data_IF_481837830572
#
_entry.id   IF_481837830572
#
_cell.length_a   1.000
_cell.length_b   1.000
_cell.length_c   1.000
_cell.angle_alpha   90.00
_cell.angle_beta   90.00
_cell.angle_gamma   90.00
#
_symmetry.space_group_name_H-M   'P 1'
#
loop_
_entity.id
_entity.type
_entity.pdbx_description
1 polymer ?
#
# COMPACT_ATOMS: atom_id res chain seq x y z
N UNK A 1 7.30 81.29 20.70
CA UNK A 1 8.59 81.17 20.52
C UNK A 1 8.81 79.42 19.85
N UNK A 2 9.34 79.67 18.58
CA UNK A 2 10.22 78.00 18.07
C UNK A 2 10.33 76.46 19.08
N UNK A 3 10.14 75.64 18.59
CA UNK A 3 10.04 75.16 17.19
C UNK A 3 9.78 73.80 17.15
N UNK A 4 9.53 73.22 15.53
CA UNK A 4 10.27 71.70 14.94
C UNK A 4 10.92 70.85 15.84
N UNK A 5 10.18 69.53 15.42
CA UNK A 5 9.55 68.69 14.14
C UNK A 5 9.94 67.54 14.44
N UNK A 6 9.44 66.61 13.35
CA UNK A 6 9.59 65.53 13.48
C UNK A 6 8.80 64.38 14.07
N UNK A 7 7.28 63.93 13.47
CA UNK A 7 7.46 62.63 12.50
C UNK A 7 7.33 61.24 13.00
N UNK A 8 6.33 60.77 12.82
CA UNK A 8 5.48 60.82 10.93
C UNK A 8 3.95 59.89 11.69
N UNK A 9 3.42 60.15 10.37
CA UNK A 9 2.00 59.77 10.46
C UNK A 9 1.70 58.83 10.11
N UNK A 10 1.04 57.50 10.53
CA UNK A 10 -0.92 57.09 10.22
C UNK A 10 -0.19 55.80 9.40
N UNK A 11 -1.42 54.84 9.64
CA UNK A 11 -2.32 54.56 10.25
C UNK A 11 -2.45 53.32 10.61
N UNK A 12 -3.94 52.96 11.46
CA UNK A 12 -4.36 51.47 12.26
C UNK A 12 -4.86 50.94 11.03
N UNK A 13 -4.81 49.59 11.25
CA UNK A 13 -5.75 48.24 10.90
C UNK A 13 -5.86 47.81 12.21
N UNK A 14 -7.09 47.66 12.88
CA UNK A 14 -7.69 46.93 14.02
C UNK A 14 -8.82 46.45 13.04
N UNK A 15 -8.42 45.13 13.22
CA UNK A 15 -9.57 43.91 12.84
C UNK A 15 -9.09 42.82 13.47
N UNK A 16 -9.32 42.33 14.65
CA UNK A 16 -8.96 40.98 15.37
C UNK A 16 -10.24 39.90 14.77
N UNK A 17 -10.15 39.26 14.26
CA UNK A 17 -10.97 38.59 13.82
C UNK A 17 -10.76 36.71 14.97
N UNK A 18 -11.25 36.56 15.89
CA UNK A 18 -11.65 35.33 17.06
C UNK A 18 -11.68 34.08 15.78
N UNK A 19 -10.44 33.30 15.80
CA UNK A 19 -10.50 31.89 15.26
C UNK A 19 -11.39 30.92 16.05
N UNK A 20 -12.91 30.99 15.35
CA UNK A 20 -13.75 29.81 16.03
C UNK A 20 -13.51 28.34 15.25
N UNK A 21 -13.46 27.43 15.42
CA UNK A 21 -13.38 26.37 14.98
C UNK A 21 -14.75 26.03 14.48
N UNK A 22 -14.56 26.03 13.01
CA UNK A 22 -15.63 25.67 11.92
C UNK A 22 -15.01 24.62 11.13
N UNK A 23 -15.95 23.90 11.67
CA UNK A 23 -16.12 22.04 11.28
C UNK A 23 -15.55 22.36 9.32
N UNK A 24 -14.61 21.55 9.13
CA UNK A 24 -14.26 21.73 7.71
C UNK A 24 -15.00 20.27 6.99
N UNK A 25 -15.75 20.98 6.00
CA UNK A 25 -17.33 20.06 5.06
C UNK A 25 -16.33 20.38 4.12
N UNK A 26 -16.01 19.35 2.94
CA UNK A 26 -14.73 19.99 2.02
C UNK A 26 -13.76 18.94 1.38
N UNK A 27 -14.02 17.84 1.78
CA UNK A 27 -12.78 16.80 0.59
C UNK A 27 -13.28 16.75 -0.30
N UNK A 28 -12.20 17.63 -1.52
CA UNK A 28 -12.71 17.22 -3.11
C UNK A 28 -12.45 16.22 -3.39
N UNK A 29 -13.41 15.54 -4.13
CA UNK A 29 -13.08 14.11 -4.78
C UNK A 29 -11.71 14.49 -5.49
N UNK A 30 -10.69 13.02 -4.99
CA UNK A 30 -9.84 13.07 -6.05
C UNK A 30 -10.51 12.34 -7.32
N UNK A 31 -10.31 13.23 -8.71
CA UNK A 31 -10.34 12.94 -9.59
C UNK A 31 -9.36 11.83 -10.32
N UNK A 32 -9.75 10.50 -10.26
CA UNK A 32 -8.80 9.42 -10.68
C UNK A 32 -8.73 9.68 -12.19
N UNK A 33 -7.37 10.03 -12.30
CA UNK A 33 -6.59 9.83 -14.06
C UNK A 33 -6.44 8.21 -14.10
N UNK A 34 -7.33 7.92 -14.87
CA UNK A 34 -7.09 6.28 -15.59
C UNK A 34 -5.81 6.60 -16.27
N UNK A 35 -4.52 6.41 -16.23
CA UNK A 35 -3.39 7.33 -16.20
C UNK A 35 -2.42 6.80 -15.49
N UNK A 36 -2.55 6.85 -14.40
CA UNK A 36 -1.64 7.08 -13.19
C UNK A 36 -0.65 6.13 -13.31
N UNK A 37 -1.55 4.74 -12.90
CA UNK A 37 -1.30 3.20 -12.06
C UNK A 37 0.00 2.93 -13.47
N UNK A 38 -0.57 3.16 -14.34
CA UNK A 38 0.59 2.61 -15.75
C UNK A 38 1.93 3.33 -15.60
N UNK A 39 2.44 4.57 -14.95
CA UNK A 39 3.26 5.52 -14.70
C UNK A 39 3.79 5.01 -13.40
N UNK A 40 3.27 4.36 -12.34
CA UNK A 40 4.34 3.61 -11.52
C UNK A 40 5.23 2.19 -11.88
N UNK A 41 4.53 1.31 -12.77
CA UNK A 41 5.05 -0.01 -13.03
C UNK A 41 6.35 0.33 -13.83
N UNK A 42 5.87 1.72 -14.75
CA UNK A 42 7.17 2.42 -15.58
C UNK A 42 8.26 2.61 -15.13
N UNK A 43 8.06 3.32 -14.00
CA UNK A 43 8.86 4.33 -12.64
C UNK A 43 9.84 3.18 -12.07
N UNK A 44 8.92 1.84 -11.67
CA UNK A 44 9.97 0.87 -11.12
C UNK A 44 10.53 0.08 -12.13
N UNK A 45 10.04 0.00 -13.35
CA UNK A 45 11.60 -0.65 -14.33
C UNK A 45 12.13 0.17 -14.56
N UNK A 46 12.19 1.76 -14.09
CA UNK A 46 13.41 2.78 -14.76
C UNK A 46 14.44 2.94 -13.43
N UNK A 47 13.37 2.60 -12.22
CA UNK A 47 14.24 2.67 -11.17
C UNK A 47 15.16 1.42 -11.01
N UNK A 48 14.86 0.27 -11.23
CA UNK A 48 15.48 -1.04 -11.02
C UNK A 48 16.33 -1.30 -12.22
N UNK A 49 16.31 -0.77 -13.69
CA UNK A 49 16.91 -0.51 -14.63
C UNK A 49 16.41 -2.10 -15.17
N UNK A 50 15.22 -2.84 -15.23
CA UNK A 50 15.15 -3.89 -15.42
C UNK A 50 13.66 -3.68 -16.92
N UNK A 51 14.05 -5.03 -18.06
CA UNK A 51 13.12 -4.69 -19.36
C UNK A 51 11.87 -5.79 -18.58
N UNK A 52 10.75 -4.92 -19.65
CA UNK A 52 9.70 -6.01 -19.15
C UNK A 52 9.91 -7.17 -19.86
N UNK A 53 9.16 -7.90 -18.76
CA UNK A 53 9.09 -9.58 -19.14
C UNK A 53 8.12 -9.71 -20.15
N UNK A 54 6.99 -8.94 -20.16
CA UNK A 54 5.50 -9.54 -20.90
C UNK A 54 5.23 -10.58 -20.46
N UNK A 55 5.11 -11.25 -19.56
CA UNK A 55 4.79 -12.59 -18.55
C UNK A 55 3.15 -12.30 -18.97
N UNK A 56 2.81 -13.87 -19.16
CA UNK A 56 0.97 -13.34 -19.54
C UNK A 56 0.49 -14.91 -18.09
N UNK A 57 0.29 -14.15 -16.97
CA UNK A 57 -0.76 -14.72 -16.19
C UNK A 57 -1.74 -15.29 -16.16
N UNK A 58 -2.52 -16.60 -15.70
CA UNK A 58 -3.78 -16.16 -15.54
C UNK A 58 -4.34 -16.44 -14.31
N UNK A 59 -4.70 -14.99 -14.05
CA UNK A 59 -5.74 -15.13 -13.08
C UNK A 59 -6.73 -15.58 -12.88
N UNK A 60 -7.66 -16.72 -13.51
CA UNK A 60 -9.11 -16.88 -13.12
C UNK A 60 -8.64 -17.71 -12.66
N UNK A 61 -8.15 -18.70 -11.75
CA UNK A 61 -7.88 -19.78 -10.91
C UNK A 61 -7.95 -19.01 -9.45
N UNK A 62 -7.08 -18.03 -9.50
CA UNK A 62 -7.27 -17.28 -7.79
C UNK A 62 -8.30 -16.04 -8.00
N UNK A 63 -8.98 -15.21 -8.94
CA UNK A 63 -10.16 -14.49 -9.15
C UNK A 63 -11.07 -15.52 -8.49
N UNK A 64 -10.98 -16.68 -8.87
CA UNK A 64 -11.82 -17.83 -8.51
C UNK A 64 -12.17 -18.16 -6.90
N UNK A 65 -10.42 -18.21 -6.29
CA UNK A 65 -10.77 -18.86 -5.27
C UNK A 65 -11.26 -17.60 -4.06
N UNK A 66 -10.55 -16.71 -4.66
CA UNK A 66 -10.92 -15.25 -3.53
C UNK A 66 -12.09 -14.94 -4.10
N UNK A 67 -12.87 -15.30 -4.55
CA UNK A 67 -14.71 -14.44 -5.38
C UNK A 67 -14.42 -12.80 -5.50
N UNK A 68 -13.28 -12.45 -5.45
CA UNK A 68 -13.43 -11.07 -5.79
C UNK A 68 -11.82 -10.81 -7.27
N UNK A 69 -12.11 -9.71 -7.78
CA UNK A 69 -11.25 -9.55 -9.04
C UNK A 69 -9.84 -8.73 -8.20
N UNK A 70 -8.93 -9.24 -8.68
CA UNK A 70 -7.42 -8.32 -8.30
C UNK A 70 -6.99 -7.06 -8.93
N UNK A 71 -6.99 -5.77 -7.80
CA UNK A 71 -6.13 -4.72 -8.98
C UNK A 71 -5.63 -4.78 -9.78
N UNK A 72 -5.86 -4.35 -10.88
CA UNK A 72 -5.07 -4.38 -12.72
C UNK A 72 -3.99 -3.63 -12.12
N UNK A 73 -3.26 -3.03 -11.65
CA UNK A 73 -2.18 -2.36 -11.12
C UNK A 73 -1.39 -3.36 -10.68
N UNK A 74 -1.79 -4.11 -9.80
CA UNK A 74 -0.83 -4.99 -9.38
C UNK A 74 -0.78 -6.13 -10.21
N UNK A 75 -1.25 -6.60 -11.36
CA UNK A 75 -1.82 -8.10 -12.66
C UNK A 75 -0.47 -7.56 -13.33
N UNK A 76 -0.66 -6.11 -13.87
CA UNK A 76 0.51 -5.58 -14.57
C UNK A 76 1.92 -5.55 -14.05
N UNK A 77 1.84 -5.20 -12.73
CA UNK A 77 2.74 -5.19 -12.06
C UNK A 77 4.06 -7.04 -12.02
N UNK A 78 2.90 -7.77 -11.30
CA UNK A 78 3.29 -9.12 -11.97
C UNK A 78 3.45 -9.65 -12.79
N UNK A 79 3.14 -9.08 -14.03
CA UNK A 79 3.24 -9.49 -15.62
C UNK A 79 4.42 -9.24 -16.14
N UNK A 80 4.62 -7.56 -15.67
CA UNK A 80 5.88 -6.86 -16.22
C UNK A 80 7.14 -7.55 -15.23
N UNK A 81 7.33 -7.57 -13.89
CA UNK A 81 8.61 -8.17 -13.36
C UNK A 81 8.80 -9.60 -12.97
N UNK A 82 7.36 -10.29 -12.84
CA UNK A 82 7.36 -11.81 -12.47
C UNK A 82 7.29 -12.09 -10.89
N UNK A 83 7.84 -13.12 -10.72
CA UNK A 83 8.02 -13.48 -9.06
C UNK A 83 9.13 -13.04 -8.51
N UNK A 84 9.45 -12.47 -7.74
CA UNK A 84 10.73 -12.39 -6.94
C UNK A 84 11.02 -10.93 -5.84
N UNK A 85 12.02 -10.69 -5.93
CA UNK A 85 12.12 -9.88 -4.67
C UNK A 85 13.12 -8.11 -4.95
N UNK A 86 12.12 -7.03 -4.79
CA UNK A 86 12.74 -6.07 -4.68
C UNK A 86 13.92 -5.79 -3.35
N UNK A 87 14.86 -5.33 -4.37
CA UNK A 87 16.15 -4.71 -2.96
C UNK A 87 16.36 -6.53 -2.35
N UNK A 88 15.84 -7.25 -2.57
CA UNK A 88 16.26 -8.35 -1.38
C UNK A 88 15.35 -8.40 -0.35
N UNK A 89 14.83 -7.30 -0.36
CA UNK A 89 14.04 -6.99 0.86
C UNK A 89 12.56 -7.25 0.51
N UNK A 90 11.87 -6.69 -0.24
CA UNK A 90 10.38 -6.56 -0.55
C UNK A 90 10.38 -7.72 -1.41
N UNK A 91 9.40 -8.79 -1.27
CA UNK A 91 8.77 -9.90 -1.89
C UNK A 91 7.08 -9.15 -2.52
N UNK A 92 6.73 -9.28 -3.84
CA UNK A 92 5.49 -9.11 -4.40
C UNK A 92 5.30 -10.67 -4.29
N UNK A 93 4.25 -10.85 -3.74
CA UNK A 93 3.40 -12.39 -4.11
C UNK A 93 2.77 -12.37 -5.07
N UNK A 94 3.17 -13.07 -6.28
CA UNK A 94 2.42 -13.63 -7.66
C UNK A 94 1.29 -14.53 -7.58
N UNK A 95 0.16 -15.18 -8.66
CA UNK A 95 -0.27 -16.13 -8.50
C UNK A 95 0.43 -16.84 -9.37
N UNK A 96 0.93 -18.42 -9.03
CA UNK A 96 1.15 -19.01 -9.87
C UNK A 96 1.11 -20.34 -9.20
N UNK A 97 0.54 -21.76 -9.88
CA UNK A 97 0.34 -22.67 -9.01
C UNK A 97 2.09 -23.82 -8.87
N UNK A 98 3.08 -23.40 -9.54
CA UNK A 98 4.49 -23.76 -9.46
C UNK A 98 4.85 -23.18 -8.53
N UNK A 99 4.63 -22.13 -7.72
CA UNK A 99 5.44 -21.58 -6.73
C UNK A 99 5.02 -22.54 -5.77
N UNK A 100 5.88 -22.54 -4.92
CA UNK A 100 6.01 -22.97 -3.58
C UNK A 100 5.05 -22.06 -2.24
N UNK A 101 5.10 -21.03 -2.90
CA UNK A 101 4.49 -19.96 -2.03
C UNK A 101 3.92 -18.82 -2.86
N UNK A 102 2.45 -18.77 -3.36
CA UNK A 102 2.08 -17.81 -4.21
C UNK A 102 1.17 -17.26 -3.54
N UNK A 103 0.64 -16.16 -3.79
CA UNK A 103 -0.67 -15.19 -3.33
C UNK A 103 -1.96 -15.74 -2.38
N UNK A 104 -3.05 -16.98 -3.20
CA UNK A 104 -3.69 -17.80 -2.98
C UNK A 104 -3.25 -18.74 -1.97
N UNK A 105 -1.96 -19.32 -1.90
CA UNK A 105 -1.47 -20.05 -1.22
C UNK A 105 -1.18 -19.74 0.54
N UNK A 106 -0.79 -18.31 0.45
CA UNK A 106 -0.03 -17.52 1.90
C UNK A 106 -1.72 -17.36 2.53
N UNK A 107 -2.86 -16.87 1.19
CA UNK A 107 -4.03 -16.51 1.89
C UNK A 107 -4.78 -17.61 3.37
N UNK A 108 -5.05 -18.94 2.04
CA UNK A 108 -4.75 -20.23 2.46
C UNK A 108 -4.15 -20.99 3.36
N UNK A 109 -3.26 -20.59 3.89
CA UNK A 109 -2.43 -20.91 4.92
C UNK A 109 -2.47 -19.91 6.32
N UNK A 110 -2.56 -19.20 6.03
CA UNK A 110 -3.41 -17.75 7.02
C UNK A 110 -4.37 -18.44 7.17
N UNK A 111 -6.00 -18.65 6.72
CA UNK A 111 -7.13 -19.15 7.08
C UNK A 111 -6.77 -20.59 7.49
N UNK A 112 -6.10 -21.75 7.06
CA UNK A 112 -6.12 -23.29 7.78
C UNK A 112 -5.46 -22.63 9.62
N UNK A 113 -4.45 -21.48 9.86
CA UNK A 113 -3.58 -21.45 10.49
C UNK A 113 -4.77 -20.68 11.88
N UNK A 114 -5.24 -19.69 11.52
CA UNK A 114 -6.12 -19.58 12.25
C UNK A 114 -7.31 -20.15 12.85
N UNK A 115 -7.78 -21.21 11.87
CA UNK A 115 -8.89 -22.07 12.33
C UNK A 115 -7.99 -23.06 13.03
N UNK A 116 -6.88 -23.72 12.89
CA UNK A 116 -6.19 -24.61 13.81
C UNK A 116 -6.16 -23.80 15.12
N UNK A 117 -5.68 -22.87 15.50
CA UNK A 117 -5.83 -21.66 16.60
C UNK A 117 -7.39 -21.77 17.39
N UNK A 118 -8.13 -22.03 16.43
CA UNK A 118 -9.59 -21.58 16.83
C UNK A 118 -9.98 -20.88 16.85
N UNK A 119 -9.64 -20.20 16.21
CA UNK A 119 -10.68 -18.94 15.31
C UNK A 119 -11.70 -18.53 14.07
N UNK A 120 -12.82 -18.17 13.95
CA UNK A 120 -13.80 -18.21 13.56
C UNK A 120 -13.83 -17.61 12.18
N UNK A 121 -14.37 -18.37 10.97
CA UNK A 121 -13.80 -17.24 9.62
C UNK A 121 -15.21 -15.98 9.76
N UNK A 122 -14.07 -15.01 9.94
CA UNK A 122 -14.12 -13.79 9.70
C UNK A 122 -14.43 -12.99 11.24
N UNK A 123 -13.82 -14.00 12.02
CA UNK A 123 -13.39 -13.57 13.46
C UNK A 123 -11.58 -12.67 13.50
N UNK A 124 -11.68 -11.98 14.55
CA UNK A 124 -10.21 -11.82 14.56
C UNK A 124 -9.58 -12.39 15.49
N UNK A 125 -8.59 -12.79 14.45
CA UNK A 125 -7.18 -13.93 15.09
C UNK A 125 -6.34 -12.91 15.61
N UNK A 126 -5.66 -13.09 17.05
CA UNK A 126 -4.90 -11.80 17.45
C UNK A 126 -3.83 -11.57 16.72
N UNK A 127 -3.46 -12.43 15.85
CA UNK A 127 -2.15 -11.85 14.83
C UNK A 127 -2.31 -10.88 13.96
N UNK A 128 -3.96 -10.70 13.59
CA UNK A 128 -4.32 -9.59 12.56
C UNK A 128 -5.42 -8.58 13.52
N UNK A 129 -5.32 -8.82 15.11
CA UNK A 129 -6.51 -7.38 15.44
C UNK A 129 -5.94 -6.30 14.65
N UNK A 130 -6.91 -5.01 14.37
CA UNK A 130 -8.43 -4.92 14.78
C UNK A 130 -9.11 -6.10 13.52
N UNK A 131 -8.02 -6.14 12.76
CA UNK A 131 -8.88 -6.94 11.03
C UNK A 131 -9.21 -8.85 11.38
N UNK A 132 -9.43 -8.79 10.41
CA UNK A 132 -9.42 -10.35 9.92
C UNK A 132 -8.90 -10.79 8.92
N UNK A 133 -8.56 -12.11 8.65
CA UNK A 133 -7.73 -12.47 7.23
C UNK A 133 -9.01 -12.65 6.28
N UNK A 134 -8.79 -12.03 4.84
CA UNK A 134 -10.18 -12.17 4.01
C UNK A 134 -11.14 -13.25 3.65
N UNK A 135 -12.33 -12.96 3.99
CA UNK A 135 -13.64 -13.81 3.72
C UNK A 135 -14.46 -14.28 2.48
N UNK A 136 -14.31 -14.59 1.92
CA UNK A 136 -15.24 -14.30 0.54
C UNK A 136 -16.49 -13.54 0.89
N UNK A 137 -16.91 -12.76 0.18
CA UNK A 137 -18.26 -11.97 0.51
C UNK A 137 -18.62 -11.51 2.04
N UNK A 138 -17.36 -11.22 2.54
CA UNK A 138 -17.18 -10.66 3.86
C UNK A 138 -16.26 -9.46 4.16
N UNK A 139 -15.53 -9.89 3.47
CA UNK A 139 -13.94 -8.69 3.51
C UNK A 139 -13.05 -9.20 4.27
N UNK A 140 -12.06 -8.44 4.33
CA UNK A 140 -11.08 -8.12 5.28
C UNK A 140 -9.10 -8.17 4.37
N UNK A 141 -8.66 -8.83 5.12
CA UNK A 141 -7.09 -8.82 4.56
C UNK A 141 -6.87 -9.42 3.68
N UNK A 142 -6.21 -9.53 2.43
CA UNK A 142 -5.34 -10.13 1.44
C UNK A 142 -4.11 -10.15 1.57
N UNK A 143 -3.55 -11.19 2.37
CA UNK A 143 -1.87 -11.10 1.59
C UNK A 143 -1.15 -10.47 0.11
N UNK A 144 -0.44 -9.84 0.20
CA UNK A 144 -0.03 -9.63 -1.00
C UNK A 144 1.76 -9.32 -1.47
N UNK A 145 2.58 -9.44 -0.26
CA UNK A 145 3.73 -9.30 -0.04
C UNK A 145 4.07 -8.92 1.56
N UNK A 146 5.68 -9.37 1.44
CA UNK A 146 6.34 -9.63 2.90
C UNK A 146 7.80 -8.35 2.50
N UNK A 147 8.03 -8.49 3.88
CA UNK A 147 9.55 -7.59 3.72
C UNK A 147 10.20 -8.72 4.31
N UNK A 148 11.94 -9.36 4.49
CA UNK A 148 13.06 -9.64 4.49
C UNK A 148 12.43 -9.64 6.48
N UNK A 149 12.64 -8.53 6.71
CA UNK A 149 12.44 -8.87 8.03
C UNK A 149 11.10 -8.85 9.13
N UNK A 150 10.37 -9.61 7.91
CA UNK A 150 8.91 -10.21 8.37
C UNK A 150 8.03 -9.31 8.50
N UNK A 151 8.20 -8.19 7.92
CA UNK A 151 6.98 -7.00 7.47
C UNK A 151 6.26 -7.97 6.53
N UNK A 152 4.39 -7.48 6.70
CA UNK A 152 3.84 -7.88 5.70
C UNK A 152 2.98 -6.82 5.42
N UNK A 153 2.07 -7.02 4.18
CA UNK A 153 1.26 -6.54 3.50
C UNK A 153 0.44 -6.62 2.93
N UNK A 154 -0.46 -6.25 3.28
CA UNK A 154 -1.96 -6.39 2.62
C UNK A 154 -3.01 -5.49 2.17
N UNK A 155 -4.06 -6.47 0.98
CA UNK A 155 -5.00 -4.80 0.71
C UNK A 155 -6.27 -5.18 1.88
N UNK A 156 -6.76 -4.14 2.37
CA UNK A 156 -8.25 -4.61 3.12
C UNK A 156 -9.29 -4.03 2.25
N UNK A 157 -9.72 -5.48 2.06
CA UNK A 157 -11.40 -5.01 1.23
C UNK A 157 -12.54 -4.95 2.07
N UNK A 158 -12.46 -3.46 1.42
CA UNK A 158 -13.79 -3.09 1.88
C UNK A 158 -15.15 -3.29 1.31
N UNK A 159 -16.25 -3.99 1.39
CA UNK A 159 -17.62 -3.91 0.80
C UNK A 159 -17.80 -2.41 -0.29
N UNK A 160 -17.99 -3.02 -1.16
CA UNK A 160 -18.57 -1.93 -2.18
C UNK A 160 -17.42 -1.14 -2.92
N UNK A 161 -16.11 -1.31 -2.56
CA UNK A 161 -14.94 -0.78 -2.69
C UNK A 161 -15.03 -1.18 -4.23
N UNK A 162 -13.87 -0.69 -4.99
CA UNK A 162 -13.16 -1.48 -6.39
C UNK A 162 -12.25 -2.17 -6.01
N UNK A 163 -11.14 -3.16 -6.86
CA UNK A 163 -10.53 -3.79 -6.15
C UNK A 163 -8.68 -2.65 -6.61
N UNK A 164 -9.06 -1.86 -7.36
CA UNK A 164 -7.46 -0.93 -7.83
C UNK A 164 -8.40 0.66 -6.02
N UNK A 165 -9.22 0.34 -5.58
CA UNK A 165 -9.48 1.68 -4.50
C UNK A 165 -9.01 0.88 -3.42
N UNK A 166 -8.81 -0.55 -2.92
CA UNK A 166 -8.57 -0.79 -2.06
C UNK A 166 -7.15 -0.29 -1.58
N UNK A 167 -7.63 -0.11 -0.05
CA UNK A 167 -6.13 0.38 0.53
C UNK A 167 -5.40 -0.63 0.85
N UNK A 168 -3.98 -0.09 0.98
CA UNK A 168 -2.75 -1.01 1.67
C UNK A 168 -2.67 -0.90 2.96
N UNK A 169 -2.75 -1.85 3.44
CA UNK A 169 -2.48 -1.75 5.02
C UNK A 169 -0.88 -2.79 5.26
N UNK A 170 0.29 -1.78 6.03
CA UNK A 170 1.47 -2.59 6.22
C UNK A 170 1.69 -2.65 7.57
N UNK A 171 2.32 -3.78 8.02
CA UNK A 171 2.50 -4.24 9.56
C UNK A 171 4.29 -4.40 9.31
N UNK A 172 5.02 -3.48 10.31
CA UNK A 172 6.23 -3.73 10.84
C UNK A 172 6.24 -5.61 11.85
N UNK A 173 7.28 -6.14 11.62
CA UNK A 173 7.07 -7.82 11.70
C UNK A 173 7.55 -7.55 13.50
N UNK A 174 8.34 -6.51 14.50
CA UNK A 174 7.96 -6.08 16.02
C UNK A 174 7.14 -5.46 16.21
N UNK A 175 6.49 -5.21 15.73
CA UNK A 175 5.38 -3.90 15.98
C UNK A 175 4.14 -4.67 16.82
N UNK A 176 3.23 -4.13 17.46
CA UNK A 176 2.08 -4.27 18.09
C UNK A 176 1.25 -5.00 17.03
N UNK A 177 0.15 -5.94 17.58
CA UNK A 177 -0.41 -6.25 16.54
C UNK A 177 -1.42 -5.56 15.76
N UNK A 178 -1.74 -4.57 16.55
CA UNK A 178 -2.57 -3.53 16.42
C UNK A 178 -2.17 -2.29 15.38
N UNK A 179 -0.71 -1.97 14.88
CA UNK A 179 -0.27 -0.43 14.45
C UNK A 179 0.42 -0.98 13.27
N UNK A 180 -0.91 -0.81 12.52
CA UNK A 180 -1.12 -0.88 11.05
C UNK A 180 -0.93 0.68 10.58
N UNK A 181 -0.01 0.87 9.52
CA UNK A 181 0.50 1.79 8.61
C UNK A 181 -0.74 1.42 7.36
N UNK A 182 -1.80 2.25 6.88
CA UNK A 182 -2.26 2.49 5.88
C UNK A 182 -2.26 3.30 4.95
N UNK A 183 -2.60 2.98 3.72
CA UNK A 183 -1.90 3.55 2.41
C UNK A 183 -3.32 3.45 1.45
N UNK A 184 -3.47 5.13 1.24
CA UNK A 184 -4.43 5.05 -0.12
C UNK A 184 -3.43 5.31 -1.86
N UNK A 185 -3.08 4.16 -1.94
CA UNK A 185 -2.07 4.19 -3.17
C UNK A 185 -2.14 2.84 -3.62
N UNK A 186 -1.67 2.44 -4.82
CA UNK A 186 -1.74 1.21 -5.16
C UNK A 186 -0.53 0.09 -5.01
N UNK A 187 -0.21 -1.22 -5.16
CA UNK A 187 0.84 -2.17 -4.92
C UNK A 187 2.17 -1.35 -5.53
N UNK A 188 2.33 -1.30 -6.80
CA UNK A 188 3.44 -0.96 -7.60
C UNK A 188 3.29 0.90 -7.42
N UNK A 189 2.80 1.88 -6.84
CA UNK A 189 3.07 2.95 -6.28
C UNK A 189 3.99 2.83 -4.81
N UNK A 190 3.12 2.03 -3.64
CA UNK A 190 3.70 1.34 -2.66
C UNK A 190 4.78 1.19 -2.41
N UNK A 191 5.31 -0.01 -3.83
CA UNK A 191 6.65 -0.33 -3.52
C UNK A 191 7.34 0.53 -3.88
N UNK A 192 7.25 1.55 -5.47
CA UNK A 192 8.19 2.03 -5.69
C UNK A 192 8.62 3.43 -4.35
N UNK A 193 7.70 3.85 -3.66
CA UNK A 193 7.94 4.45 -2.43
C UNK A 193 8.65 3.74 -1.30
N UNK A 194 8.47 2.64 -1.09
CA UNK A 194 9.54 2.14 -0.42
C UNK A 194 11.14 2.14 -1.00
N UNK A 195 11.01 1.72 -2.16
CA UNK A 195 12.33 1.65 -2.76
C UNK A 195 13.17 3.09 -2.58
N UNK A 196 12.56 4.36 -3.15
CA UNK A 196 13.08 5.65 -3.98
C UNK A 196 12.74 6.49 -2.70
N UNK A 197 11.07 6.90 -1.97
CA UNK A 197 11.51 7.13 -1.03
C UNK A 197 11.71 7.93 0.48
N UNK A 198 12.89 8.43 1.14
CA UNK A 198 13.40 8.36 1.96
C UNK A 198 12.41 9.22 3.38
N UNK A 199 11.27 9.58 3.10
CA UNK A 199 10.36 9.84 3.93
C UNK A 199 9.12 8.55 4.12
N UNK A 200 8.74 7.72 3.66
CA UNK A 200 8.17 6.60 3.34
C UNK A 200 8.39 5.73 4.78
N UNK A 201 8.50 6.16 5.80
CA UNK A 201 8.52 5.36 6.77
C UNK A 201 7.35 4.54 7.38
N UNK A 202 7.13 3.59 8.06
CA UNK A 202 8.66 2.52 8.52
C UNK A 202 9.28 1.95 7.65
N UNK A 203 8.44 1.45 6.49
CA UNK A 203 8.66 0.33 5.12
C UNK A 203 10.07 1.20 4.07
N UNK A 204 10.58 2.41 4.23
CA UNK A 204 11.66 2.76 3.21
C UNK A 204 12.78 2.07 3.45
N UNK A 205 13.41 1.68 1.99
CA UNK A 205 14.48 1.26 1.52
C UNK A 205 15.72 2.38 1.60
N UNK A 206 14.94 3.42 0.89
CA UNK A 206 15.73 4.39 -0.48
C UNK A 206 17.55 4.70 0.93
N UNK A 207 17.51 5.29 2.10
CA UNK A 207 18.58 5.39 2.80
C UNK A 207 19.42 4.24 3.36
N UNK A 208 19.03 3.18 2.64
CA UNK A 208 19.70 1.65 2.90
C UNK A 208 20.07 0.96 1.58
N UNK A 209 19.27 1.24 -0.04
CA UNK A 209 19.49 0.86 -1.18
C UNK A 209 19.62 2.17 -2.37
N UNK A 210 20.63 2.65 -2.31
CA UNK A 210 20.42 4.08 -3.38
C UNK A 210 20.50 3.00 -4.42
N UNK A 211 20.82 2.27 -4.86
CA UNK A 211 20.21 1.75 -6.23
C UNK A 211 19.27 0.44 -6.19
N UNK A 212 17.89 0.47 -6.58
CA UNK A 212 17.06 -0.26 -6.28
C UNK A 212 17.26 -1.51 -7.01
N UNK A 213 17.29 -2.79 -6.92
CA UNK A 213 17.24 -3.28 -7.40
C UNK A 213 15.93 -4.83 -7.69
N UNK A 214 16.31 -5.26 -8.70
CA UNK A 214 14.70 -6.68 -8.44
C UNK A 214 15.46 -8.49 -8.98
N UNK A 215 15.53 -9.02 -8.21
CA UNK A 215 15.94 -10.38 -8.17
C UNK A 215 14.88 -11.31 -8.43
N UNK A 216 14.69 -11.99 -10.30
CA UNK A 216 13.56 -12.96 -10.04
C UNK A 216 14.03 -14.12 -8.99
N UNK A 217 12.97 -14.73 -8.81
CA UNK A 217 13.00 -16.42 -8.29
C UNK A 217 13.05 -16.88 -8.97
N UNK A 218 14.38 -18.17 -8.65
CA UNK A 218 14.89 -19.35 -9.10
C UNK A 218 13.70 -20.60 -9.25
#
# INVERSE_FOLDING_TARGET
MTRDAHGAKRMAYGNGVEVRAGILVGSRPLTYVEGTEMVWVERLLESTGRARLGLTINWDPAERALGVRLPDSYKELCEVFGHGTFSNSLTVDSVDPELVFDLVSGWSVGLRNARENGVEDGETDPFYEPHHLYIPGKGGLIPWGSGDTGDSFFWLVEEGAAPDDWPILGRVAEAETTDWQRYEVSVPEFVFRVLTDTAFRPFTLAPYVPEPTFTPAE
#
